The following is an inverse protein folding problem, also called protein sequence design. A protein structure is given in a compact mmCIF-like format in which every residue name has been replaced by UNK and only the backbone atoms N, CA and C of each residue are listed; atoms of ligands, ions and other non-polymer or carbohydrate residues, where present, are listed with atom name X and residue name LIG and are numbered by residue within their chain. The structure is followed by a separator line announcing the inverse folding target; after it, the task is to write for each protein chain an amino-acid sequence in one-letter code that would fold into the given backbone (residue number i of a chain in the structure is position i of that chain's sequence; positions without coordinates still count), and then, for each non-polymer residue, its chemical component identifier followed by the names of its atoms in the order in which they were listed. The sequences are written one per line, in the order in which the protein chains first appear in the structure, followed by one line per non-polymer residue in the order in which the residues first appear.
data_IF_997996925388
#
_entry.id   IF_997996925388
#
_cell.length_a   1.000
_cell.length_b   1.000
_cell.length_c   1.000
_cell.angle_alpha   90.00
_cell.angle_beta   90.00
_cell.angle_gamma   90.00
#
_symmetry.space_group_name_H-M   'P 1'
#
loop_
_entity.id
_entity.type
_entity.pdbx_description
1 polymer ?
#
# COMPACT_ATOMS: atom_id res chain seq x y z
N UNK A 1 -21.06 -1.76 6.29
CA UNK A 1 -19.65 -2.04 5.32
C UNK A 1 -18.68 -1.14 5.24
N UNK A 2 -17.74 -1.22 6.60
CA UNK A 2 -16.78 0.02 6.79
C UNK A 2 -15.66 -0.30 5.82
N UNK A 3 -15.65 0.69 4.74
CA UNK A 3 -14.95 0.68 3.91
C UNK A 3 -13.39 1.74 4.41
N UNK A 4 -12.38 0.93 4.90
CA UNK A 4 -11.50 1.97 5.36
C UNK A 4 -11.04 2.88 4.11
N UNK A 5 -10.68 4.18 4.47
CA UNK A 5 -9.93 5.54 3.48
C UNK A 5 -8.63 4.66 3.06
N UNK A 6 -7.72 5.13 2.01
CA UNK A 6 -7.07 4.87 1.38
C UNK A 6 -5.90 5.29 2.17
N UNK A 7 -5.60 6.33 3.07
CA UNK A 7 -4.23 6.60 4.60
C UNK A 7 -4.77 5.26 5.36
N UNK A 8 -5.62 4.95 5.65
CA UNK A 8 -5.94 3.82 7.17
C UNK A 8 -5.41 2.60 6.24
N UNK A 9 -5.44 1.99 5.10
CA UNK A 9 -4.90 1.24 4.30
C UNK A 9 -3.30 1.41 4.44
N UNK A 10 -2.86 2.12 4.19
CA UNK A 10 -1.20 2.78 4.21
C UNK A 10 -0.58 2.66 5.66
N UNK A 11 -1.43 3.30 6.68
CA UNK A 11 -0.88 2.91 8.02
C UNK A 11 -1.21 1.59 8.41
N UNK A 12 -1.95 0.95 7.74
CA UNK A 12 -1.87 -0.72 8.60
C UNK A 12 -0.83 -1.37 7.90
N UNK A 13 -0.18 -1.39 6.08
CA UNK A 13 0.32 -1.68 5.51
C UNK A 13 1.62 -1.30 6.46
N UNK A 14 1.95 -0.08 7.19
CA UNK A 14 3.48 0.15 7.42
C UNK A 14 3.72 -0.64 9.13
N UNK A 15 2.47 -0.52 9.63
CA UNK A 15 1.97 -1.08 10.78
C UNK A 15 2.90 -2.83 10.54
N UNK A 16 1.66 -3.11 9.93
CA UNK A 16 2.26 -4.74 9.53
C UNK A 16 4.05 -4.94 8.94
N UNK A 17 4.15 -3.95 8.24
CA UNK A 17 5.77 -3.93 7.60
C UNK A 17 6.84 -4.07 8.88
N UNK A 18 6.50 -2.87 9.94
CA UNK A 18 7.98 -3.01 10.97
C UNK A 18 7.65 -4.15 11.75
N UNK A 19 6.22 -4.82 12.04
CA UNK A 19 6.58 -6.09 13.00
C UNK A 19 6.67 -7.31 12.15
N UNK A 20 6.75 -7.40 10.64
CA UNK A 20 6.89 -8.98 10.20
C UNK A 20 8.08 -8.48 9.43
N UNK A 21 8.64 -7.44 9.16
CA UNK A 21 9.71 -6.73 8.53
C UNK A 21 9.28 -6.49 6.68
N UNK A 22 8.24 -7.03 6.56
CA UNK A 22 8.24 -7.03 4.74
C UNK A 22 6.50 -7.03 4.64
N UNK A 23 5.40 -6.79 4.04
CA UNK A 23 4.13 -7.12 3.58
C UNK A 23 3.79 -6.96 2.60
N UNK A 24 2.78 -7.65 1.26
CA UNK A 24 2.40 -7.41 0.34
C UNK A 24 1.05 -7.58 0.21
N UNK A 25 0.34 -6.21 -0.06
CA UNK A 25 -0.68 -6.23 -0.35
C UNK A 25 -0.93 -6.05 -1.89
N UNK A 26 -2.33 -6.93 -2.48
CA UNK A 26 -2.64 -6.90 -3.55
C UNK A 26 -4.43 -6.83 -3.84
N UNK A 27 -4.75 -5.74 -5.00
CA UNK A 27 -6.17 -5.73 -4.52
C UNK A 27 -6.30 -5.54 -6.36
N UNK A 28 -6.94 -6.38 -7.14
CA UNK A 28 -6.89 -6.49 -8.55
C UNK A 28 -6.07 -6.17 -9.26
N UNK A 29 -5.38 -5.35 -10.01
CA UNK A 29 -4.08 -5.21 -10.81
C UNK A 29 -2.98 -4.71 -9.66
N UNK A 30 -3.72 -4.05 -8.65
CA UNK A 30 -2.69 -3.06 -7.80
C UNK A 30 -1.51 -4.21 -7.11
N UNK A 31 -0.02 -3.94 -6.65
CA UNK A 31 0.41 -4.61 -6.03
C UNK A 31 1.00 -3.42 -5.54
N UNK A 32 1.29 -3.47 -3.98
CA UNK A 32 1.36 -2.65 -2.83
C UNK A 32 2.49 -3.65 -2.06
N UNK A 33 4.32 -3.22 -1.80
CA UNK A 33 4.62 -4.20 -1.31
C UNK A 33 5.49 -2.56 -0.29
N UNK A 34 5.62 -3.41 0.96
CA UNK A 34 6.00 -2.48 2.44
C UNK A 34 6.67 -3.19 2.76
N UNK A 35 8.08 -2.35 3.01
CA UNK A 35 9.66 -3.01 3.29
C UNK A 35 10.16 -2.31 4.91
N UNK A 36 9.78 -2.81 5.66
CA UNK A 36 10.83 -2.34 7.11
C UNK A 36 12.16 -2.29 6.82
N UNK A 37 13.12 -0.91 7.04
CA UNK A 37 14.41 -1.19 6.52
C UNK A 37 14.73 -0.72 8.36
N UNK A 38 15.04 -1.54 8.82
CA UNK A 38 15.63 -1.41 10.47
C UNK A 38 16.75 -0.42 10.76
N UNK A 39 17.60 0.13 10.06
CA UNK A 39 19.27 0.46 9.82
C UNK A 39 18.85 1.96 9.67
N UNK A 40 17.62 2.25 8.58
CA UNK A 40 16.73 3.51 8.71
C UNK A 40 15.47 3.86 9.66
N UNK A 41 14.82 2.70 10.42
CA UNK A 41 13.96 3.04 11.18
C UNK A 41 12.08 3.80 10.00
N UNK A 42 12.80 2.88 8.62
CA UNK A 42 11.75 3.48 7.79
C UNK A 42 11.24 2.35 7.17
N UNK A 43 9.52 2.78 6.84
CA UNK A 43 9.05 1.82 5.98
C UNK A 43 9.15 2.40 4.48
N UNK A 44 9.49 1.58 3.37
CA UNK A 44 9.46 1.69 1.84
C UNK A 44 9.02 1.06 1.39
N UNK A 45 8.39 1.79 0.23
CA UNK A 45 7.28 0.87 -0.43
C UNK A 45 7.58 0.78 -2.02
N UNK A 46 6.82 -0.23 -2.53
CA UNK A 46 6.86 -0.39 -3.80
C UNK A 46 5.23 -0.59 -4.66
N UNK A 47 5.05 0.12 -5.57
CA UNK A 47 3.74 -0.07 -6.47
C UNK A 47 4.18 -0.62 -7.59
N UNK A 48 3.83 -1.75 -7.71
CA UNK A 48 3.98 -3.02 -8.86
C UNK A 48 5.58 -2.87 -9.37
N UNK A 49 6.51 -3.07 -8.33
CA UNK A 49 7.74 -3.37 -8.42
C UNK A 49 8.50 -2.22 -8.28
N UNK A 50 7.83 -0.66 -8.69
CA UNK A 50 8.43 0.50 -8.77
C UNK A 50 8.59 1.22 -6.90
N UNK A 51 9.51 1.66 -7.17
CA UNK A 51 9.95 2.10 -5.68
C UNK A 51 9.18 3.74 -5.27
N UNK A 52 7.92 4.12 -4.87
CA UNK A 52 7.20 4.76 -4.48
C UNK A 52 6.78 5.40 -2.90
N UNK A 53 7.12 6.67 -2.99
CA UNK A 53 6.68 8.08 -2.20
C UNK A 53 5.11 7.19 -1.38
N UNK A 54 4.97 7.54 -0.39
CA UNK A 54 3.79 7.36 0.79
C UNK A 54 2.13 7.52 -0.06
N UNK A 55 2.37 9.05 -0.60
CA UNK A 55 1.20 9.58 -1.29
C UNK A 55 1.23 9.36 -2.67
N UNK A 56 2.19 8.29 -3.29
CA UNK A 56 2.19 7.65 -4.93
C UNK A 56 1.55 6.14 -4.42
N UNK A 57 1.80 5.94 -3.26
CA UNK A 57 0.51 4.26 -2.87
C UNK A 57 -0.83 4.52 -2.31
N UNK A 58 -0.48 5.88 -1.77
CA UNK A 58 -2.13 6.35 -1.44
C UNK A 58 -3.54 6.48 -2.86
N UNK A 59 -2.57 7.27 -3.43
CA UNK A 59 -2.83 7.72 -4.82
C UNK A 59 -3.60 6.51 -5.71
N UNK A 60 -2.14 5.51 -5.89
CA UNK A 60 -2.00 4.29 -6.62
C UNK A 60 -3.79 3.67 -5.92
N UNK A 61 -4.11 3.07 -4.58
CA UNK A 61 -4.83 2.46 -4.13
C UNK A 61 -6.35 3.12 -4.23
N UNK A 62 -6.25 4.52 -4.45
CA UNK A 62 -7.73 5.26 -4.84
C UNK A 62 -7.99 5.04 -5.86
N UNK A 63 -6.59 5.17 -6.62
CA UNK A 63 -7.15 4.70 -8.67
C UNK A 63 -8.01 3.26 -9.02
N UNK A 64 -7.25 2.29 -8.01
CA UNK A 64 -7.20 1.02 -8.21
C UNK A 64 -8.78 0.97 -7.79
N UNK A 65 -9.47 1.24 -6.63
CA UNK A 65 -10.62 1.55 -6.25
C UNK A 65 -11.88 2.10 -7.02
N UNK A 66 -11.52 3.29 -8.14
CA UNK A 66 -12.31 3.78 -9.01
C UNK A 66 -12.29 3.06 -10.26
N UNK A 67 -11.59 2.72 -10.34
CA UNK A 67 -10.83 1.39 -11.75
C UNK A 67 -11.86 0.13 -11.90
N UNK A 68 -12.27 -0.30 -10.18
CA UNK A 68 -13.02 -1.48 -10.11
C UNK A 68 -14.42 -1.25 -9.76
N UNK A 69 -14.74 -0.05 -9.76
CA UNK A 69 -16.37 0.60 -9.78
C UNK A 69 -16.79 0.68 -11.17
N UNK A 70 -15.87 1.41 -12.25
CA UNK A 70 -16.06 1.09 -13.45
C UNK A 70 -16.18 -0.24 -14.57
N UNK A 71 -15.84 -1.57 -14.01
CA UNK A 71 -16.05 -2.55 -14.67
C UNK A 71 -16.96 -3.61 -14.28
N UNK A 72 -17.89 -2.70 -13.25
CA UNK A 72 -19.34 -3.35 -12.92
C UNK A 72 -20.54 -2.59 -13.86
#
# INVERSE_FOLDING_TARGET
MIVLSSDEVVLRLEHIAREEGRHTFISGRLRVDAEYVGDMGQVYFRVNGVGALRNAVIRAIDEARLNQTMMV
#
